data_IF_108842014225
#
_entry.id   IF_108842014225
#
_cell.length_a   1.000
_cell.length_b   1.000
_cell.length_c   1.000
_cell.angle_alpha   90.00
_cell.angle_beta   90.00
_cell.angle_gamma   90.00
#
_symmetry.space_group_name_H-M   'P 1'
#
loop_
_entity.id
_entity.type
_entity.pdbx_description
1 polymer ?
#
# COMPACT_ATOMS: atom_id res chain seq x y z
N UNK A 1 20.92 -24.02 15.63
CA UNK A 1 19.95 -23.83 14.16
C UNK A 1 20.35 -22.36 13.28
N UNK A 2 20.40 -22.34 12.25
CA UNK A 2 20.49 -20.84 11.29
C UNK A 2 20.03 -19.84 11.68
N UNK A 3 20.89 -18.98 12.58
CA UNK A 3 19.89 -17.64 12.54
C UNK A 3 20.41 -17.36 10.97
N UNK A 4 18.85 -16.38 10.26
CA UNK A 4 18.77 -15.45 8.99
C UNK A 4 18.37 -13.90 9.89
N UNK A 5 18.82 -12.91 9.08
CA UNK A 5 18.36 -11.76 9.32
C UNK A 5 17.96 -11.50 7.93
N UNK A 6 16.82 -10.64 8.79
CA UNK A 6 15.90 -9.82 7.21
C UNK A 6 16.02 -8.53 7.53
N UNK A 7 16.82 -7.74 6.22
CA UNK A 7 17.40 -6.53 6.46
C UNK A 7 16.21 -5.48 5.32
N UNK A 8 16.11 -4.66 5.64
CA UNK A 8 15.15 -3.34 5.06
C UNK A 8 15.81 -2.21 5.46
N UNK A 9 15.38 -1.10 3.97
CA UNK A 9 16.61 0.29 3.89
C UNK A 9 15.29 1.23 3.17
N UNK A 10 15.24 2.30 3.68
CA UNK A 10 14.19 3.47 3.38
C UNK A 10 15.16 4.42 3.39
N UNK A 11 15.41 4.36 2.07
CA UNK A 11 16.05 6.31 1.58
C UNK A 11 15.52 7.50 1.68
N UNK A 12 16.02 8.29 2.24
CA UNK A 12 15.15 9.68 2.04
C UNK A 12 15.19 10.34 0.71
N UNK A 13 14.78 11.81 0.76
CA UNK A 13 15.00 12.63 -0.24
C UNK A 13 16.29 13.50 -0.03
N UNK A 14 16.84 13.95 1.40
CA UNK A 14 17.88 14.09 1.59
C UNK A 14 18.77 13.47 1.66
N UNK A 15 19.36 11.77 1.22
CA UNK A 15 19.61 11.19 1.21
C UNK A 15 20.45 10.40 2.27
N UNK A 16 19.95 10.50 3.07
CA UNK A 16 19.56 10.17 4.69
C UNK A 16 19.13 8.61 4.34
N UNK A 17 19.44 7.79 4.98
CA UNK A 17 18.49 6.45 4.84
C UNK A 17 18.51 5.74 6.81
N UNK A 18 17.68 5.17 6.70
CA UNK A 18 17.45 4.33 8.06
C UNK A 18 17.14 2.74 7.43
N UNK A 19 18.01 2.12 8.47
CA UNK A 19 17.85 0.56 8.31
C UNK A 19 17.15 -0.20 9.05
N UNK A 20 16.63 -1.24 8.82
CA UNK A 20 15.99 -2.18 9.27
C UNK A 20 16.62 -3.48 9.90
N UNK A 21 16.15 -3.73 10.82
CA UNK A 21 16.83 -5.64 10.84
C UNK A 21 15.99 -6.04 12.05
N UNK A 22 15.47 -7.49 11.40
CA UNK A 22 14.85 -8.67 12.07
C UNK A 22 15.47 -9.86 12.82
N UNK A 23 15.73 -10.37 13.29
CA UNK A 23 16.45 -11.45 13.69
C UNK A 23 15.50 -13.09 13.18
N UNK A 24 15.45 -13.76 12.49
CA UNK A 24 14.57 -15.01 12.34
C UNK A 24 15.36 -16.02 12.38
N UNK A 25 14.77 -17.64 12.85
CA UNK A 25 15.31 -18.45 12.71
C UNK A 25 15.23 -19.04 11.42
N UNK A 26 15.94 -20.00 11.13
CA UNK A 26 16.27 -20.87 9.28
C UNK A 26 14.76 -20.98 9.50
N UNK A 27 13.37 -20.75 9.83
CA UNK A 27 11.74 -21.61 9.78
C UNK A 27 11.27 -20.74 8.95
N UNK A 28 10.74 -21.35 7.86
CA UNK A 28 9.82 -20.47 7.22
C UNK A 28 8.73 -19.39 7.78
N UNK A 29 8.08 -20.28 9.50
CA UNK A 29 7.09 -19.30 10.14
C UNK A 29 7.96 -18.35 11.23
N UNK A 30 8.78 -18.33 11.26
CA UNK A 30 9.88 -17.07 11.95
C UNK A 30 10.38 -16.30 10.50
N UNK A 31 10.68 -16.81 9.56
CA UNK A 31 10.59 -15.89 8.58
C UNK A 31 9.30 -14.90 7.89
N UNK A 32 8.16 -15.71 8.39
CA UNK A 32 6.88 -14.41 7.89
C UNK A 32 6.55 -14.04 8.67
N UNK A 33 6.81 -14.14 10.04
CA UNK A 33 6.43 -13.18 11.28
C UNK A 33 7.71 -12.24 11.12
N UNK A 34 9.06 -12.58 10.82
CA UNK A 34 10.05 -11.15 10.38
C UNK A 34 9.55 -10.49 9.50
N UNK A 35 8.97 -10.63 8.64
CA UNK A 35 8.39 -10.10 7.80
C UNK A 35 7.58 -9.07 7.92
N UNK A 36 6.81 -9.72 8.83
CA UNK A 36 5.37 -9.00 9.07
C UNK A 36 5.62 -7.68 9.89
N UNK A 37 6.80 -8.27 10.83
CA UNK A 37 7.23 -7.34 11.68
C UNK A 37 7.82 -5.98 10.90
N UNK A 38 9.01 -6.45 10.13
CA UNK A 38 9.78 -5.31 9.01
C UNK A 38 8.59 -4.31 8.49
N UNK A 39 7.57 -5.03 8.28
CA UNK A 39 6.33 -4.38 7.14
C UNK A 39 5.90 -3.42 8.43
N UNK A 40 5.41 -3.68 9.32
CA UNK A 40 4.63 -2.93 10.31
C UNK A 40 5.94 -1.96 10.91
N UNK A 41 7.09 -1.72 11.26
CA UNK A 41 8.10 -0.91 11.12
C UNK A 41 8.39 0.18 10.90
N UNK A 42 8.70 -0.16 9.41
CA UNK A 42 8.53 0.23 8.04
C UNK A 42 7.30 1.39 8.27
N UNK A 43 5.98 0.94 7.69
CA UNK A 43 4.88 1.75 8.02
C UNK A 43 5.11 2.27 8.67
N UNK A 44 4.75 2.32 9.75
CA UNK A 44 5.09 3.43 11.10
C UNK A 44 5.78 4.42 11.02
N UNK A 45 6.93 4.38 10.23
CA UNK A 45 8.38 5.37 9.68
C UNK A 45 7.54 5.94 8.86
N UNK A 46 7.03 5.06 7.66
CA UNK A 46 6.50 6.17 6.59
C UNK A 46 4.80 6.92 7.11
N UNK A 47 4.32 6.87 8.12
CA UNK A 47 3.19 7.36 8.54
C UNK A 47 3.47 8.11 8.98
N UNK A 48 4.43 8.05 9.48
CA UNK A 48 5.45 9.49 10.50
C UNK A 48 5.78 10.54 9.65
N UNK A 49 5.68 10.16 8.49
CA UNK A 49 6.50 10.93 7.28
C UNK A 49 5.30 11.75 6.33
N UNK A 50 4.24 11.15 6.49
CA UNK A 50 2.86 11.58 5.74
C UNK A 50 2.09 12.51 6.79
N UNK A 51 2.44 12.07 8.25
CA UNK A 51 1.82 13.16 8.74
C UNK A 51 2.48 14.42 8.87
N UNK A 52 3.64 13.97 9.39
CA UNK A 52 4.76 15.28 9.28
C UNK A 52 4.57 15.99 7.89
N UNK A 53 4.60 15.58 6.56
CA UNK A 53 4.13 16.44 5.30
C UNK A 53 2.79 17.25 5.32
N UNK A 54 1.72 16.31 5.98
CA UNK A 54 0.23 17.08 5.71
C UNK A 54 -0.18 18.48 7.11
N UNK A 55 0.69 17.98 8.48
CA UNK A 55 0.83 19.40 9.29
C UNK A 55 1.33 20.49 8.77
N UNK A 56 2.55 19.86 8.24
CA UNK A 56 3.11 21.30 7.56
C UNK A 56 2.12 21.96 6.66
N UNK A 57 1.47 21.39 5.62
CA UNK A 57 0.32 22.14 4.79
C UNK A 57 -0.27 23.35 5.34
N UNK A 58 -1.08 22.24 6.65
CA UNK A 58 -2.04 22.55 7.68
C UNK A 58 -1.68 24.16 8.40
N UNK A 59 -0.47 24.04 9.01
CA UNK A 59 0.22 25.66 9.75
C UNK A 59 0.29 27.07 8.59
N UNK A 60 -0.59 26.59 7.58
CA UNK A 60 -0.65 27.88 6.33
C UNK A 60 -1.86 28.75 6.40
N UNK A 61 -2.78 27.84 6.93
CA UNK A 61 -4.20 28.33 6.44
C UNK A 61 -4.78 28.53 7.93
N UNK A 62 -4.98 29.70 8.84
CA UNK A 62 -5.72 30.19 9.80
C UNK A 62 -6.84 29.81 9.91
N UNK A 63 -7.85 29.13 10.67
CA UNK A 63 -9.08 28.99 10.86
C UNK A 63 -9.93 29.17 9.99
N UNK A 64 -11.08 27.86 9.62
CA UNK A 64 -11.86 27.86 9.57
C UNK A 64 -13.07 26.96 10.00
N UNK A 65 -13.65 26.81 11.47
CA UNK A 65 -15.14 26.37 12.06
C UNK A 65 -15.28 25.11 11.61
N UNK A 66 -15.04 24.01 12.55
CA UNK A 66 -15.57 22.88 12.52
C UNK A 66 -16.75 23.04 13.12
N UNK A 67 -17.91 23.56 12.79
CA UNK A 67 -19.19 23.02 13.04
C UNK A 67 -19.95 21.70 12.87
N UNK A 68 -19.94 20.98 13.48
CA UNK A 68 -20.64 19.61 13.30
C UNK A 68 -22.05 19.33 12.23
N UNK A 69 -21.52 18.62 11.70
CA UNK A 69 -22.91 17.28 11.06
C UNK A 69 -22.39 15.88 11.28
N UNK A 70 -23.08 15.71 12.57
CA UNK A 70 -23.32 14.53 12.70
C UNK A 70 -24.64 13.85 11.87
N UNK A 71 -23.98 13.33 10.19
CA UNK A 71 -25.42 12.45 10.10
C UNK A 71 -25.33 11.04 10.53
N UNK A 72 -25.67 10.05 10.94
CA UNK A 72 -26.19 8.47 11.17
C UNK A 72 -26.89 8.23 10.26
N UNK A 73 -27.59 7.72 9.73
CA UNK A 73 -28.15 7.02 8.77
C UNK A 73 -27.46 5.25 8.76
N UNK A 74 -28.29 4.14 9.23
CA UNK A 74 -28.42 3.30 9.06
C UNK A 74 -28.77 2.12 7.70
N UNK A 75 -28.43 1.09 7.62
CA UNK A 75 -28.71 0.28 7.28
C UNK A 75 -29.33 0.65 5.83
N UNK A 76 -29.09 -0.31 4.59
CA UNK A 76 -29.58 -2.25 4.05
C UNK A 76 -29.02 -2.54 2.69
N UNK A 77 -29.29 -3.62 2.84
CA UNK A 77 -28.53 -4.77 1.94
C UNK A 77 -29.02 -4.58 0.32
N UNK A 78 -27.90 -4.56 -0.73
CA UNK A 78 -28.52 -5.70 -1.72
C UNK A 78 -27.04 -6.09 -2.40
N UNK A 79 -26.61 -7.24 -2.06
CA UNK A 79 -25.46 -7.89 -2.94
C UNK A 79 -26.47 -8.41 -4.18
N UNK A 80 -25.69 -7.96 -4.86
CA UNK A 80 -26.49 -8.21 -7.03
C UNK A 80 -25.29 -8.38 -7.45
N UNK A 81 -25.32 -9.86 -7.57
CA UNK A 81 -24.27 -10.81 -8.05
C UNK A 81 -24.17 -10.55 -9.59
N UNK A 82 -24.02 -9.55 -9.96
CA UNK A 82 -24.01 -9.49 -11.72
C UNK A 82 -22.77 -10.54 -12.11
N UNK A 83 -23.13 -11.41 -12.98
CA UNK A 83 -22.49 -12.25 -13.65
C UNK A 83 -22.12 -12.09 -14.76
N UNK A 84 -21.41 -10.83 -15.51
CA UNK A 84 -21.28 -10.63 -16.74
C UNK A 84 -20.01 -11.46 -17.55
N UNK A 85 -20.41 -12.92 -17.35
CA UNK A 85 -19.36 -13.35 -18.83
C UNK A 85 -18.72 -11.84 -20.07
N UNK A 86 -17.98 -11.59 -19.68
CA UNK A 86 -17.65 -11.03 -21.25
C UNK A 86 -16.58 -11.87 -22.14
N UNK A 87 -17.24 -12.52 -22.75
CA UNK A 87 -16.36 -13.20 -23.99
C UNK A 87 -14.63 -12.74 -24.37
N UNK A 88 -13.89 -13.23 -23.87
CA UNK A 88 -12.73 -13.04 -24.28
C UNK A 88 -12.31 -13.93 -25.83
N UNK A 89 -12.57 -13.07 -26.80
CA UNK A 89 -11.50 -12.87 -27.50
C UNK A 89 -11.14 -11.32 -28.34
N UNK A 90 -9.75 -11.32 -28.87
CA UNK A 90 -9.48 -10.06 -29.51
C UNK A 90 -9.60 -10.53 -31.17
N UNK A 91 -9.86 -10.00 -31.70
CA UNK A 91 -10.10 -9.89 -33.67
C UNK A 91 -8.81 -10.29 -33.85
N UNK A 92 -8.85 -11.20 -34.57
CA UNK A 92 -7.49 -11.74 -35.31
C UNK A 92 -6.93 -10.89 -36.31
N UNK A 93 -5.91 -10.18 -36.49
CA UNK A 93 -5.58 -9.04 -37.01
C UNK A 93 -5.12 -9.73 -38.55
N UNK A 94 -5.45 -8.81 -39.88
CA UNK A 94 -5.50 -9.39 -41.47
C UNK A 94 -4.45 -9.08 -41.37
N UNK A 95 -3.89 -10.14 -42.12
CA UNK A 95 -2.32 -10.30 -42.82
C UNK A 95 -2.77 -9.70 -44.27
N UNK A 96 -1.64 -9.03 -44.58
CA UNK A 96 -1.29 -8.40 -45.63
C UNK A 96 -1.59 -9.14 -46.67
N UNK A 97 -1.62 -9.27 -47.45
CA UNK A 97 -1.52 -10.11 -49.43
C UNK A 97 -0.27 -9.37 -50.23
N UNK A 98 1.04 -9.79 -49.83
CA UNK A 98 1.99 -9.42 -50.91
C UNK A 98 1.49 -10.02 -52.64
N UNK A 99 1.15 -8.88 -53.29
CA UNK A 99 1.29 -8.89 -55.11
C UNK A 99 2.63 -9.28 -55.42
N UNK A 100 2.37 -10.35 -56.30
CA UNK A 100 3.52 -10.64 -57.33
C UNK A 100 3.87 -9.59 -57.98
#
# INVERSE_FOLDING_TARGET
MAACELKGELKYRDGLTSQFTVQADGSLKSMITGIKKLNADISEVLTALVEQERGSVENSTAGVDDEEEEDSDEEDRSTEMATKKSNSEPPKKRIKTLRS
#
